data_IF_326886103849
#
_entry.id   IF_326886103849
#
_cell.length_a   1.000
_cell.length_b   1.000
_cell.length_c   1.000
_cell.angle_alpha   90.00
_cell.angle_beta   90.00
_cell.angle_gamma   90.00
#
_symmetry.space_group_name_H-M   'P 1'
#
loop_
_entity.id
_entity.type
_entity.pdbx_description
1 polymer ?
#
# COMPACT_ATOMS: atom_id res chain seq x y z
N UNK A 1 -20.26 -2.20 -12.03
CA UNK A 1 -19.87 -3.76 -11.90
C UNK A 1 -18.80 -3.46 -10.26
N UNK A 2 -18.83 -4.97 -10.16
CA UNK A 2 -17.95 -4.53 -9.02
C UNK A 2 -16.27 -4.43 -9.31
N UNK A 3 -15.62 -4.07 -8.37
CA UNK A 3 -13.84 -4.26 -8.94
C UNK A 3 -13.34 -5.44 -8.15
N UNK A 4 -12.45 -5.72 -8.67
CA UNK A 4 -11.54 -6.81 -7.71
C UNK A 4 -10.54 -6.31 -6.23
N UNK A 5 -10.77 -6.47 -5.44
CA UNK A 5 -9.84 -6.54 -4.39
C UNK A 5 -8.60 -6.77 -4.55
N UNK A 6 -7.06 -6.12 -4.09
CA UNK A 6 -6.03 -6.43 -3.91
C UNK A 6 -5.15 -6.04 -3.16
N UNK A 7 -4.27 -6.62 -2.34
CA UNK A 7 -3.31 -6.35 -1.41
C UNK A 7 -1.25 -6.48 -1.88
N UNK A 8 -1.19 -5.48 -1.63
CA UNK A 8 0.28 -5.32 -1.03
C UNK A 8 0.87 -5.11 0.18
N UNK A 9 1.53 -5.68 0.75
CA UNK A 9 2.15 -5.68 2.14
C UNK A 9 3.41 -6.33 2.48
N UNK A 10 4.18 -5.80 3.40
CA UNK A 10 5.12 -6.55 3.87
C UNK A 10 4.66 -7.18 4.98
N UNK A 11 5.77 -8.50 5.05
CA UNK A 11 5.76 -9.42 6.17
C UNK A 11 6.62 -8.79 7.38
N UNK A 12 7.12 -9.89 8.76
CA UNK A 12 7.78 -9.30 9.55
C UNK A 12 9.24 -9.68 9.42
N UNK A 13 9.67 -10.56 8.56
CA UNK A 13 10.54 -11.14 7.84
C UNK A 13 10.82 -11.01 6.10
N UNK A 14 9.37 -10.74 6.30
CA UNK A 14 10.04 -10.48 4.37
C UNK A 14 9.76 -8.81 3.64
N UNK A 15 10.10 -8.36 2.50
CA UNK A 15 9.88 -7.72 2.37
C UNK A 15 8.34 -7.37 1.68
N UNK A 16 7.81 -5.98 0.69
CA UNK A 16 6.47 -5.74 0.24
C UNK A 16 6.38 -6.77 -0.57
N UNK A 17 5.58 -7.25 -0.65
CA UNK A 17 5.13 -8.47 -1.92
C UNK A 17 3.71 -8.16 -2.41
N UNK A 18 3.43 -8.54 -3.49
CA UNK A 18 1.52 -8.78 -3.58
C UNK A 18 1.23 -10.24 -2.43
N UNK A 19 -0.13 -9.99 -2.35
CA UNK A 19 -0.68 -11.31 -1.47
C UNK A 19 -1.61 -11.64 -1.71
N UNK A 20 -2.56 -10.58 -2.51
CA UNK A 20 -4.30 -10.67 -2.63
C UNK A 20 -3.68 -10.34 -4.08
N UNK A 21 -4.36 -11.02 -5.37
CA UNK A 21 -4.71 -10.60 -6.75
C UNK A 21 -5.73 -10.92 -7.11
N UNK A 22 -6.22 -9.56 -8.18
CA UNK A 22 -7.47 -9.95 -9.05
C UNK A 22 -7.02 -10.72 -10.09
N UNK A 23 -8.36 -12.07 -9.88
CA UNK A 23 -8.40 -13.51 -11.21
C UNK A 23 -8.13 -12.84 -12.23
N UNK A 24 -8.71 -12.20 -13.04
CA UNK A 24 -8.85 -11.21 -14.13
C UNK A 24 -7.35 -11.21 -14.84
N UNK A 25 -6.06 -10.98 -13.70
CA UNK A 25 -5.32 -10.57 -13.97
C UNK A 25 -3.89 -12.04 -14.35
N UNK A 26 -3.33 -12.00 -16.14
CA UNK A 26 -2.50 -13.07 -16.10
C UNK A 26 -1.23 -12.79 -15.21
N UNK A 27 -0.79 -11.94 -14.62
CA UNK A 27 0.64 -11.33 -14.30
C UNK A 27 0.40 -9.90 -13.29
N UNK A 28 0.75 -9.92 -11.78
CA UNK A 28 0.59 -8.69 -10.80
C UNK A 28 1.64 -8.15 -10.49
N UNK A 29 2.84 -8.50 -11.45
CA UNK A 29 4.46 -7.56 -11.40
C UNK A 29 3.53 -6.21 -11.69
N UNK A 30 3.25 -5.83 -11.81
CA UNK A 30 2.44 -4.04 -12.62
C UNK A 30 2.03 -3.63 -11.03
N UNK A 31 1.61 -3.99 -10.11
CA UNK A 31 1.12 -3.66 -9.22
C UNK A 31 2.03 -3.87 -8.20
N UNK A 32 3.07 -3.87 -8.42
CA UNK A 32 4.55 -4.10 -7.07
C UNK A 32 4.96 -2.80 -7.62
N UNK A 33 4.93 -2.58 -9.39
CA UNK A 33 5.81 -1.14 -9.77
C UNK A 33 4.75 0.02 -10.17
N UNK A 34 3.62 -0.15 -10.11
CA UNK A 34 2.85 1.46 -10.58
C UNK A 34 2.29 1.64 -9.20
N UNK A 35 1.66 0.62 -7.82
CA UNK A 35 1.09 1.32 -7.25
C UNK A 35 2.09 1.81 -5.78
N UNK A 36 2.28 2.99 -6.60
CA UNK A 36 3.19 3.78 -5.75
C UNK A 36 2.85 4.24 -4.09
N UNK A 37 3.60 4.89 -3.14
CA UNK A 37 3.18 4.85 -1.74
C UNK A 37 2.20 6.21 -2.59
N UNK A 38 1.45 6.52 -1.06
CA UNK A 38 -0.10 6.89 -1.18
C UNK A 38 0.33 8.73 -0.45
N UNK A 39 0.03 9.66 -1.38
CA UNK A 39 0.32 11.16 -0.76
C UNK A 39 -0.43 10.96 0.47
N UNK A 40 0.47 11.83 1.40
CA UNK A 40 0.20 11.83 2.68
C UNK A 40 -1.64 12.35 2.69
N UNK A 41 -1.67 13.95 2.11
CA UNK A 41 -3.17 14.15 2.07
C UNK A 41 -4.22 13.68 1.26
N UNK A 42 -3.95 12.53 0.71
CA UNK A 42 -5.38 12.42 0.06
C UNK A 42 -5.06 11.06 0.50
N UNK A 43 -7.05 10.52 0.41
CA UNK A 43 -7.98 10.01 1.12
C UNK A 43 -7.84 8.66 0.17
N UNK A 44 -7.66 8.80 -1.12
CA UNK A 44 -7.30 7.47 -1.63
C UNK A 44 -6.43 7.82 -2.64
N UNK A 45 -5.64 7.04 -3.41
CA UNK A 45 -4.63 7.55 -4.59
C UNK A 45 -5.83 6.36 -5.93
N UNK A 46 -5.06 7.14 -7.13
CA UNK A 46 -5.91 6.58 -8.36
C UNK A 46 -5.16 6.34 -9.60
N UNK A 47 -5.62 5.20 -10.31
CA UNK A 47 -4.35 5.30 -11.37
C UNK A 47 -4.87 4.33 -12.84
N UNK A 48 -4.50 4.20 -13.93
CA UNK A 48 -4.76 3.70 -15.11
C UNK A 48 -3.64 2.29 -15.27
N UNK A 49 -3.61 1.53 -14.85
CA UNK A 49 -2.73 0.48 -15.91
C UNK A 49 -3.53 -0.31 -17.27
N UNK A 50 -3.13 -0.26 -18.44
CA UNK A 50 -3.73 -0.80 -18.99
C UNK A 50 -5.22 -0.29 -19.55
N UNK A 51 -6.10 -1.70 -19.37
CA UNK A 51 -7.79 -1.55 -19.66
C UNK A 51 -8.00 -1.36 -18.39
N UNK A 52 -7.71 -1.34 -17.11
CA UNK A 52 -7.84 -0.88 -15.76
C UNK A 52 -7.95 0.37 -15.17
N UNK A 53 -8.75 0.65 -14.16
CA UNK A 53 -8.72 1.68 -13.45
C UNK A 53 -8.44 0.83 -12.11
N UNK A 54 -7.71 1.62 -11.16
CA UNK A 54 -7.30 1.02 -9.96
C UNK A 54 -7.70 2.74 -8.96
N UNK A 55 -7.60 1.96 -7.82
CA UNK A 55 -8.00 3.01 -6.41
C UNK A 55 -7.67 2.26 -5.46
N UNK A 56 -6.80 3.05 -4.74
CA UNK A 56 -5.87 2.36 -3.76
C UNK A 56 -5.51 3.13 -2.33
N UNK A 57 -5.12 2.47 -0.99
CA UNK A 57 -4.46 3.95 0.20
C UNK A 57 -4.41 2.62 1.11
N UNK A 58 -3.41 3.64 1.65
CA UNK A 58 -2.48 3.08 2.87
C UNK A 58 -3.04 2.79 3.94
N UNK A 59 -3.25 1.78 4.73
CA UNK A 59 -3.44 1.26 5.84
C UNK A 59 -2.58 0.81 7.30
N UNK A 60 -1.48 1.88 7.77
CA UNK A 60 -0.83 1.65 9.22
C UNK A 60 -1.76 0.22 9.82
N UNK A 61 -1.28 -0.88 10.02
CA UNK A 61 -1.48 -1.80 10.57
C UNK A 61 -1.78 -1.32 12.49
N UNK A 62 -2.95 -1.21 12.98
CA UNK A 62 -2.97 -1.02 14.13
C UNK A 62 -2.91 -2.36 15.07
N UNK A 63 -2.68 -1.93 16.53
CA UNK A 63 -2.33 -2.80 17.56
C UNK A 63 -3.67 -3.60 17.65
N UNK A 64 -3.90 -4.64 17.62
CA UNK A 64 -5.23 -5.65 18.44
C UNK A 64 -5.57 -6.16 16.72
N UNK A 65 -5.51 -5.44 15.27
CA UNK A 65 -5.95 -6.27 14.28
C UNK A 65 -5.60 -7.80 14.12
N UNK A 66 -4.47 -7.65 14.17
CA UNK A 66 -3.26 -9.24 13.71
C UNK A 66 -2.76 -9.80 15.44
N UNK A 67 -2.73 -10.99 15.31
CA UNK A 67 -1.75 -11.43 16.09
C UNK A 67 -0.16 -11.40 16.08
N UNK A 68 0.18 -11.04 17.19
CA UNK A 68 1.79 -10.70 17.29
C UNK A 68 2.07 -9.29 17.50
N UNK A 69 3.20 -8.86 16.69
CA UNK A 69 3.79 -7.30 16.63
C UNK A 69 3.45 -6.74 15.51
N UNK A 70 3.08 -6.17 15.37
CA UNK A 70 2.91 -4.73 14.43
C UNK A 70 3.62 -3.96 13.29
N UNK A 71 4.63 -4.43 13.90
CA UNK A 71 6.19 -4.08 13.29
C UNK A 71 6.89 -5.41 12.81
N UNK A 72 7.72 -4.85 12.06
CA UNK A 72 8.60 -6.03 11.44
C UNK A 72 10.51 -6.29 12.14
N UNK A 73 11.29 -6.82 12.22
CA UNK A 73 12.16 -7.06 12.67
C UNK A 73 13.10 -5.58 12.73
N UNK A 74 12.88 -4.46 11.95
CA UNK A 74 13.52 -3.68 11.85
C UNK A 74 12.87 -2.71 12.80
N UNK A 75 12.01 -2.83 13.86
CA UNK A 75 11.08 -1.99 14.16
C UNK A 75 9.96 -1.12 13.25
N UNK A 76 9.96 -1.23 11.96
CA UNK A 76 9.66 -0.49 11.29
C UNK A 76 7.75 -0.88 11.31
N UNK A 77 6.95 -0.08 11.22
CA UNK A 77 5.68 -0.29 11.02
C UNK A 77 4.90 -1.05 10.37
N UNK A 78 4.32 -2.16 10.32
CA UNK A 78 3.57 -2.81 8.78
C UNK A 78 2.38 -1.50 8.43
N UNK A 79 2.59 -1.56 6.95
CA UNK A 79 1.45 -1.13 6.36
C UNK A 79 1.09 -1.70 5.19
N UNK A 80 -0.33 -1.68 5.03
CA UNK A 80 -1.33 -2.43 4.31
C UNK A 80 -1.31 -1.44 2.88
N UNK A 81 -0.86 -2.06 1.58
CA UNK A 81 -1.69 -1.29 0.51
C UNK A 81 -2.86 -1.93 0.02
N UNK A 82 -4.01 -1.09 0.14
CA UNK A 82 -4.93 -1.95 -0.05
C UNK A 82 -6.22 -1.14 -1.34
N UNK A 83 -6.55 -2.55 -2.11
CA UNK A 83 -7.05 -1.02 -3.36
C UNK A 83 -7.95 -2.06 -3.76
N UNK A 84 -8.94 -1.85 -4.93
CA UNK A 84 -9.72 -1.96 -5.44
C UNK A 84 -9.28 -1.93 -7.09
N UNK A 85 -9.60 -3.05 -7.85
CA UNK A 85 -9.19 -3.08 -9.45
C UNK A 85 -10.26 -3.28 -10.23
N UNK A 86 -10.83 -2.01 -10.88
CA UNK A 86 -12.05 -1.74 -12.17
C UNK A 86 -11.70 -2.16 -13.27
N UNK A 87 -12.84 -2.45 -14.25
CA UNK A 87 -12.35 -2.99 -15.48
C UNK A 87 -13.00 -1.44 -16.66
N UNK A 88 -12.11 -0.93 -17.41
CA UNK A 88 -12.31 0.38 -17.95
C UNK A 88 -11.93 1.75 -17.54
N UNK A 89 -13.51 2.26 -17.35
CA UNK A 89 -13.15 3.88 -16.78
C UNK A 89 -14.59 3.82 -15.77
N UNK A 90 -14.72 2.81 -15.28
CA UNK A 90 -15.36 2.93 -13.94
C UNK A 90 -14.86 3.98 -13.19
N UNK A 91 -16.51 4.62 -12.75
CA UNK A 91 -16.13 5.10 -11.15
C UNK A 91 -15.91 4.60 -9.72
N UNK A 92 -15.12 4.61 -9.15
CA UNK A 92 -14.64 4.22 -8.38
C UNK A 92 -15.86 4.39 -6.64
N UNK A 93 -16.35 3.19 -6.59
CA UNK A 93 -17.26 3.45 -5.67
C UNK A 93 -17.00 3.53 -3.98
N UNK A 94 -16.88 4.88 -3.19
CA UNK A 94 -16.18 5.00 -2.11
C UNK A 94 -16.93 4.00 -1.15
N UNK A 95 -17.79 3.14 -0.87
CA UNK A 95 -17.97 1.99 -0.47
C UNK A 95 -16.84 0.64 -0.60
N UNK A 96 -16.47 0.42 -1.59
CA UNK A 96 -15.39 -0.72 -2.39
C UNK A 96 -14.20 -0.83 -1.08
N UNK A 97 -14.05 0.49 -0.69
CA UNK A 97 -12.64 0.62 -0.31
C UNK A 97 -12.37 0.01 1.29
N UNK A 98 -13.05 0.05 2.10
CA UNK A 98 -13.54 -0.39 3.20
C UNK A 98 -13.92 -1.72 3.02
N UNK A 99 -14.67 -2.38 1.90
CA UNK A 99 -14.78 -3.96 1.75
C UNK A 99 -13.21 -4.58 1.48
N UNK A 100 -12.85 -4.02 0.57
CA UNK A 100 -11.69 -4.95 0.14
C UNK A 100 -10.76 -4.70 1.48
N UNK A 101 -10.63 -3.56 1.94
CA UNK A 101 -9.86 -3.26 3.91
C UNK A 101 -9.95 -4.65 4.60
N UNK A 102 -11.51 -5.04 4.61
CA UNK A 102 -11.87 -6.40 5.33
C UNK A 102 -11.34 -7.40 4.43
N UNK A 103 -11.30 -7.64 3.40
CA UNK A 103 -10.55 -8.87 2.57
C UNK A 103 -9.17 -8.97 3.03
N UNK A 104 -8.47 -7.78 2.86
CA UNK A 104 -7.11 -7.50 2.72
C UNK A 104 -7.09 -8.10 3.93
N UNK A 105 -7.70 -7.54 5.07
CA UNK A 105 -6.70 -7.29 6.27
C UNK A 105 -7.02 -9.39 6.63
N UNK A 106 -7.71 -10.27 6.48
CA UNK A 106 -8.34 -11.51 6.32
C UNK A 106 -7.01 -12.46 5.68
N UNK A 107 -6.73 -11.96 4.53
CA UNK A 107 -5.67 -12.39 3.61
C UNK A 107 -4.76 -12.14 4.12
N UNK A 108 -4.20 -11.24 4.96
CA UNK A 108 -3.04 -10.27 5.61
C UNK A 108 -2.47 -11.47 6.52
N UNK A 109 -3.93 -11.66 7.67
CA UNK A 109 -3.73 -12.76 9.11
C UNK A 109 -2.84 -14.04 8.57
N UNK A 110 -3.87 -14.73 7.23
CA UNK A 110 -3.68 -15.82 6.75
C UNK A 110 -1.62 -16.06 6.61
N UNK A 111 -1.20 -14.83 5.84
CA UNK A 111 -0.04 -14.50 6.01
C UNK A 111 1.12 -14.67 6.83
N UNK A 112 0.30 -13.94 7.52
CA UNK A 112 1.38 -13.62 9.01
C UNK A 112 1.59 -15.46 9.63
N UNK A 113 0.25 -16.02 9.48
CA UNK A 113 0.55 -16.99 10.21
C UNK A 113 1.36 -18.30 9.25
N UNK A 114 1.62 -17.92 8.14
CA UNK A 114 2.57 -18.70 7.51
C UNK A 114 3.79 -17.70 6.38
N UNK A 115 4.13 -17.27 7.16
CA UNK A 115 4.67 -16.16 6.41
C UNK A 115 6.38 -16.76 5.27
N UNK A 116 6.38 -17.78 5.63
CA UNK A 116 7.48 -18.34 4.24
C UNK A 116 6.76 -19.24 2.91
N UNK A 117 5.51 -20.14 3.80
CA UNK A 117 4.61 -20.98 2.72
C UNK A 117 3.60 -19.96 1.91
N UNK A 118 3.59 -18.79 2.24
CA UNK A 118 2.49 -18.39 1.62
C UNK A 118 2.60 -18.00 0.31
N UNK A 119 1.37 -18.05 -0.66
CA UNK A 119 1.31 -18.23 -2.04
C UNK A 119 0.19 -17.15 -1.92
N UNK A 120 0.34 -16.02 -3.31
CA UNK A 120 -0.35 -15.16 -3.27
C UNK A 120 -1.79 -15.55 -3.93
N UNK A 121 -2.98 -15.29 -2.96
CA UNK A 121 -4.21 -15.56 -3.39
C UNK A 121 -4.95 -14.70 -4.88
N UNK A 122 -6.25 -15.40 -5.17
CA UNK A 122 -6.51 -14.56 -6.26
C UNK A 122 -8.01 -14.51 -5.71
N UNK A 123 -8.33 -13.10 -5.67
CA UNK A 123 -9.42 -12.35 -5.35
C UNK A 123 -10.59 -12.64 -6.27
N UNK A 124 -11.66 -12.91 -6.09
CA UNK A 124 -12.59 -12.93 -6.66
C UNK A 124 -13.15 -11.27 -6.72
N UNK A 125 -13.78 -11.14 -8.03
CA UNK A 125 -14.82 -9.85 -8.40
C UNK A 125 -15.99 -9.44 -7.03
N UNK A 126 -15.95 -8.33 -6.60
CA UNK A 126 -17.09 -8.19 -5.64
C UNK A 126 -18.35 -8.47 -6.90
N UNK A 127 -19.57 -8.83 -5.95
CA UNK A 127 -20.55 -8.45 -6.11
C UNK A 127 -21.35 -7.77 -6.52
N UNK A 128 -22.11 -7.05 -7.52
CA UNK A 128 -22.28 -5.61 -7.38
C UNK A 128 -22.99 -5.63 -6.81
N UNK A 129 -23.49 -4.18 -5.60
CA UNK A 129 -24.34 -4.00 -4.49
C UNK A 129 -25.66 -4.56 -4.92
N UNK A 130 -26.39 -5.59 -4.43
CA UNK A 130 -27.64 -5.71 -4.79
C UNK A 130 -28.51 -4.59 -4.08
N UNK A 131 -28.58 -3.72 -5.40
CA UNK A 131 -29.45 -2.29 -5.22
C UNK A 131 -30.78 -2.84 -4.48
N UNK A 132 -31.06 -2.59 -3.27
CA UNK A 132 -31.96 -3.21 -2.25
C UNK A 132 -32.85 -2.64 -2.81
N UNK A 133 -33.85 -3.51 -3.76
CA UNK A 133 -35.39 -2.48 -4.36
C UNK A 133 -35.87 -2.08 -2.99
N UNK A 134 -35.93 -0.40 -3.07
CA UNK A 134 -36.21 0.53 -2.50
C UNK A 134 -37.52 -0.09 -1.43
N UNK A 135 -37.42 0.05 -0.51
CA UNK A 135 -38.67 -0.88 0.46
C UNK A 135 -39.77 -0.39 -0.12
N UNK A 136 -40.59 -1.64 -0.20
CA UNK A 136 -41.72 -0.93 -1.21
C UNK A 136 -42.56 -0.02 -0.32
N UNK A 137 -42.52 1.39 -1.25
CA UNK A 137 -43.30 2.27 -0.22
C UNK A 137 -44.34 1.86 0.15
N UNK A 138 -44.49 1.48 1.65
CA UNK A 138 -45.74 1.23 2.44
C UNK A 138 -46.83 2.00 1.41
N UNK A 139 -47.19 1.72 0.67
CA UNK A 139 -48.62 2.63 -0.21
C UNK A 139 -49.09 2.90 1.08
N UNK A 140 -49.24 4.63 1.33
CA UNK A 140 -49.93 5.05 2.37
C UNK A 140 -51.40 4.62 2.83
N UNK A 141 -51.77 3.95 3.52
CA UNK A 141 -53.13 3.75 3.98
C UNK A 141 -53.75 5.09 3.67
N UNK A 142 -54.14 5.50 2.30
CA UNK A 142 -54.84 6.46 2.16
C UNK A 142 -56.08 6.84 2.87
N UNK A 143 -56.41 7.46 4.58
CA UNK A 143 -57.34 7.69 5.03
C UNK A 143 -58.47 8.25 3.85
N UNK A 144 -59.70 7.96 3.49
CA UNK A 144 -61.16 8.04 2.72
C UNK A 144 -61.27 9.76 3.10
N UNK A 145 -61.14 10.26 4.40
CA UNK A 145 -61.32 11.73 4.84
C UNK A 145 -60.51 12.51 4.49
N UNK A 146 -58.88 12.02 3.77
CA UNK A 146 -57.88 12.93 3.72
C UNK A 146 -57.94 13.53 2.22
N UNK A 147 -58.98 12.77 1.10
CA UNK A 147 -58.98 12.94 -0.04
C UNK A 147 -60.06 13.95 -0.49
N UNK A 148 -60.63 14.51 0.71
CA UNK A 148 -62.39 15.52 0.20
C UNK A 148 -61.07 16.72 0.38
N UNK A 149 -60.09 17.00 1.39
CA UNK A 149 -59.88 18.51 1.57
C UNK A 149 -58.36 18.60 0.45
N UNK A 150 -57.87 17.76 -0.09
CA UNK A 150 -56.59 17.74 -1.32
C UNK A 150 -57.35 18.09 -2.37
N UNK A 151 -58.81 17.93 -2.53
CA UNK A 151 -59.20 18.02 -3.50
C UNK A 151 -59.70 19.93 -4.14
N UNK A 152 -59.66 20.73 -3.17
CA UNK A 152 -59.56 22.01 -2.36
C UNK A 152 -58.65 23.16 -2.66
N UNK A 153 -57.13 22.43 -2.71
CA UNK A 153 -56.46 23.40 -2.44
C UNK A 153 -55.88 23.86 -3.95
N UNK A 154 -55.82 24.94 -4.13
CA UNK A 154 -55.30 25.51 -5.67
C UNK A 154 -53.87 24.79 -5.41
N UNK A 155 -53.51 24.07 -6.90
CA UNK A 155 -52.75 23.33 -7.43
C UNK A 155 -51.00 24.62 -7.34
N UNK A 156 -50.09 24.44 -6.85
CA UNK A 156 -48.99 25.23 -7.20
C UNK A 156 -48.48 25.04 -8.59
N UNK A 157 -47.83 26.01 -9.05
CA UNK A 157 -47.46 25.62 -10.46
C UNK A 157 -45.94 24.80 -10.50
N UNK A 158 -46.65 23.96 -11.86
CA UNK A 158 -45.29 22.84 -11.51
C UNK A 158 -43.96 23.75 -11.81
N UNK A 159 -42.79 23.13 -10.97
CA UNK A 159 -41.62 23.48 -10.87
C UNK A 159 -40.89 23.80 -12.48
N UNK A 160 -40.41 24.92 -12.76
CA UNK A 160 -40.05 25.12 -14.06
C UNK A 160 -38.88 24.34 -14.27
N UNK A 161 -38.77 23.75 -14.85
CA UNK A 161 -37.59 22.88 -14.83
C UNK A 161 -36.22 23.37 -15.52
N UNK A 162 -35.52 24.28 -15.26
CA UNK A 162 -34.47 25.02 -16.05
C UNK A 162 -33.49 24.49 -15.91
N UNK A 163 -33.41 23.57 -17.41
CA UNK A 163 -32.30 23.03 -18.25
C UNK A 163 -30.54 23.63 -17.59
N UNK A 164 -30.15 23.72 -16.76
CA UNK A 164 -28.63 24.23 -17.12
C UNK A 164 -27.98 23.12 -17.31
N UNK A 165 -27.74 22.66 -18.26
CA UNK A 165 -26.63 21.68 -19.24
C UNK A 165 -25.28 22.52 -19.29
N UNK A 166 -24.59 22.60 -18.07
CA UNK A 166 -23.19 23.66 -18.52
C UNK A 166 -22.01 22.28 -18.38
N UNK A 167 -21.91 21.85 -19.80
CA UNK A 167 -20.79 21.50 -20.36
C UNK A 167 -20.01 22.06 -19.80
N UNK A 168 -18.68 21.96 -19.01
CA UNK A 168 -17.73 23.06 -18.86
C UNK A 168 -16.43 21.56 -19.19
N UNK A 169 -16.14 21.07 -19.97
CA UNK A 169 -15.25 20.01 -20.29
C UNK A 169 -13.99 21.37 -21.60
N UNK A 170 -12.75 20.92 -20.80
CA UNK A 170 -11.37 21.09 -21.16
C UNK A 170 -10.89 22.41 -21.90
N UNK A 171 -9.70 22.77 -20.67
CA UNK A 171 -9.04 23.87 -21.46
C UNK A 171 -7.97 23.94 -20.10
N UNK A 172 -7.40 23.07 -19.40
CA UNK A 172 -6.41 23.14 -18.49
C UNK A 172 -4.92 21.95 -18.62
N UNK A 173 -5.45 20.64 -19.30
CA UNK A 173 -4.11 20.37 -19.00
C UNK A 173 -3.26 20.37 -19.87
N UNK A 174 -2.84 21.50 -20.80
CA UNK A 174 -1.94 21.46 -22.03
C UNK A 174 -0.93 22.14 -21.41
N UNK A 175 -1.25 23.62 -20.44
CA UNK A 175 -0.44 24.43 -20.16
C UNK A 175 0.73 23.85 -18.93
N UNK A 176 0.09 22.75 -18.23
CA UNK A 176 1.28 22.40 -17.48
C UNK A 176 2.40 21.33 -17.76
N UNK A 177 1.67 20.32 -18.60
CA UNK A 177 2.78 19.70 -19.78
C UNK A 177 3.87 20.37 -20.46
N UNK A 178 3.16 21.28 -21.05
CA UNK A 178 4.37 22.49 -21.58
C UNK A 178 5.56 23.22 -20.56
N UNK A 179 5.07 23.26 -19.51
CA UNK A 179 5.51 24.41 -18.45
C UNK A 179 6.89 22.81 -18.00
N UNK A 180 6.70 21.71 -17.82
CA UNK A 180 7.57 20.86 -17.09
C UNK A 180 8.46 20.18 -17.95
N UNK A 181 8.25 20.20 -19.57
CA UNK A 181 9.17 20.12 -20.57
C UNK A 181 10.46 21.10 -20.57
N UNK A 182 9.20 22.82 -20.37
CA UNK A 182 10.46 23.50 -20.69
C UNK A 182 11.10 23.45 -19.32
N UNK A 183 11.11 23.49 -18.17
CA UNK A 183 11.84 22.79 -16.89
C UNK A 183 12.75 21.97 -17.28
N UNK A 184 12.43 20.69 -17.34
CA UNK A 184 13.36 19.65 -18.02
C UNK A 184 14.66 19.97 -19.15
N UNK A 185 14.07 20.30 -19.51
CA UNK A 185 14.79 21.19 -21.00
C UNK A 185 16.23 22.05 -20.48
N UNK A 186 15.65 22.90 -19.65
CA UNK A 186 16.58 24.00 -19.07
C UNK A 186 17.11 23.35 -18.30
N UNK A 187 17.02 22.37 -17.43
CA UNK A 187 17.45 22.13 -16.01
C UNK A 187 18.27 20.53 -16.71
N UNK A 188 19.26 20.57 -17.51
CA UNK A 188 19.89 19.97 -18.32
C UNK A 188 20.83 19.28 -17.39
N UNK A 189 21.25 19.49 -15.89
CA UNK A 189 21.87 18.76 -15.11
C UNK A 189 21.54 17.54 -14.57
N UNK A 190 22.68 17.10 -15.22
CA UNK A 190 23.34 15.20 -14.94
C UNK A 190 23.22 15.42 -13.35
N UNK A 191 22.56 14.36 -12.63
CA UNK A 191 22.72 14.83 -10.93
C UNK A 191 24.06 13.98 -11.51
N UNK A 192 25.23 14.47 -10.70
CA UNK A 192 26.71 14.22 -10.86
C UNK A 192 26.52 12.85 -9.60
N UNK A 193 26.89 11.71 -10.52
CA UNK A 193 27.19 10.47 -9.84
C UNK A 193 27.34 10.20 -8.38
N UNK A 194 26.75 9.71 -7.21
CA UNK A 194 27.22 9.94 -6.00
C UNK A 194 28.63 9.75 -5.60
N UNK A 195 29.49 10.63 -4.72
CA UNK A 195 30.78 10.31 -4.91
C UNK A 195 31.22 8.76 -4.18
N UNK A 196 31.70 7.87 -4.70
CA UNK A 196 32.23 6.17 -4.56
C UNK A 196 32.80 5.99 -3.46
N UNK A 197 32.45 5.30 -2.29
CA UNK A 197 32.90 5.09 -1.05
C UNK A 197 34.62 4.77 -1.79
N UNK A 198 35.21 5.89 -1.00
CA UNK A 198 36.89 5.89 -0.85
C UNK A 198 37.35 4.71 -0.41
N UNK A 199 37.51 3.27 -1.07
CA UNK A 199 38.52 2.20 -0.62
C UNK A 199 39.32 2.67 0.88
N UNK A 200 39.41 1.75 1.60
CA UNK A 200 40.56 2.56 2.78
C UNK A 200 42.14 2.29 1.51
N UNK A 201 42.92 3.34 1.31
CA UNK A 201 44.06 2.35 0.52
C UNK A 201 44.67 1.61 1.80
N UNK A 202 44.95 0.23 0.97
CA UNK A 202 45.66 -0.23 1.43
C UNK A 202 46.78 0.01 1.88
N UNK A 203 47.22 0.47 2.82
CA UNK A 203 49.31 0.87 3.01
C UNK A 203 49.84 -0.53 2.79
N UNK A 204 50.51 -0.73 1.48
CA UNK A 204 51.25 -1.77 1.06
C UNK A 204 52.35 -1.43 1.94
N UNK A 205 52.86 -2.56 2.75
CA UNK A 205 53.93 -2.61 3.29
C UNK A 205 54.91 -2.97 2.81
N UNK A 206 56.01 -2.18 2.93
CA UNK A 206 57.45 -2.34 2.18
C UNK A 206 58.51 -3.95 2.73
N UNK A 207 58.15 -5.00 2.31
CA UNK A 207 58.91 -5.84 3.16
C UNK A 207 59.97 -5.54 2.59
N UNK A 208 61.01 -5.25 3.69
CA UNK A 208 62.59 -5.40 3.84
C UNK A 208 63.00 -6.52 3.65
N UNK A 209 64.07 -6.87 3.05
CA UNK A 209 64.97 -7.74 2.41
C UNK A 209 65.53 -8.61 3.80
N UNK A 210 65.12 -10.08 3.40
CA UNK A 210 66.05 -10.93 4.33
C UNK A 210 66.04 -12.30 3.64
N UNK A 211 67.39 -12.82 3.69
CA UNK A 211 67.24 -13.93 2.71
C UNK A 211 67.71 -15.13 3.65
N UNK A 212 67.82 -16.78 3.53
CA UNK A 212 66.79 -17.49 4.29
C UNK A 212 67.72 -18.38 5.09
N UNK A 213 67.20 -18.89 5.96
CA UNK A 213 67.53 -19.86 6.87
C UNK A 213 66.25 -21.18 7.03
N UNK A 214 66.72 -22.77 6.29
CA UNK A 214 65.68 -23.76 5.94
C UNK A 214 65.41 -24.62 7.45
N UNK A 215 64.26 -24.37 8.22
CA UNK A 215 63.77 -25.62 8.46
C UNK A 215 62.32 -26.08 8.31
N UNK A 216 62.34 -27.44 8.31
CA UNK A 216 60.87 -28.21 8.01
C UNK A 216 60.05 -28.59 9.29
N UNK A 217 58.87 -29.55 9.14
CA UNK A 217 58.11 -29.36 8.81
C UNK A 217 56.58 -29.41 9.93
N UNK A 218 55.89 -29.12 10.13
CA UNK A 218 54.53 -29.22 10.77
C UNK A 218 53.23 -28.79 10.17
N UNK A 219 51.75 -28.91 9.92
CA UNK A 219 50.93 -27.69 10.46
C UNK A 219 49.19 -29.29 10.66
N UNK A 220 49.14 -29.56 11.92
CA UNK A 220 48.06 -29.44 12.08
C UNK A 220 48.04 -29.21 13.42
N UNK A 221 47.38 -28.06 13.85
CA UNK A 221 46.74 -27.32 15.66
C UNK A 221 45.82 -26.95 14.90
N UNK A 222 44.53 -27.17 14.68
CA UNK A 222 43.44 -27.31 16.13
C UNK A 222 42.61 -25.95 16.13
N UNK A 223 41.28 -25.83 16.05
CA UNK A 223 41.04 -24.40 16.12
C UNK A 223 40.70 -24.57 17.33
N UNK A 224 40.69 -22.64 18.32
CA UNK A 224 41.45 -22.17 19.69
C UNK A 224 39.30 -22.24 19.97
N UNK A 225 39.58 -22.45 21.89
CA UNK A 225 38.19 -23.17 22.21
C UNK A 225 37.31 -21.52 22.15
N UNK A 226 36.51 -21.68 22.43
CA UNK A 226 35.28 -20.91 22.53
C UNK A 226 35.51 -19.84 23.91
N UNK A 227 35.52 -18.62 23.78
CA UNK A 227 35.08 -18.05 24.97
C UNK A 227 34.04 -17.90 26.02
N UNK A 228 34.30 -18.81 27.36
CA UNK A 228 33.19 -18.10 28.53
C UNK A 228 32.93 -17.22 28.41
N UNK A 229 31.11 -16.63 28.84
CA UNK A 229 31.04 -15.32 29.67
C UNK A 229 31.01 -15.34 30.40
N UNK A 230 31.63 -13.59 30.76
CA UNK A 230 32.11 -12.93 32.09
C UNK A 230 30.36 -12.93 32.66
N UNK A 231 30.07 -12.93 33.92
CA UNK A 231 28.78 -12.26 34.72
C UNK A 231 28.60 -10.62 34.87
N UNK A 232 27.54 -10.19 35.01
CA UNK A 232 27.63 -8.71 34.69
C UNK A 232 27.59 -8.56 36.21
N UNK A 233 27.79 -7.54 36.62
CA UNK A 233 27.45 -7.35 38.41
C UNK A 233 26.67 -6.46 38.48
N UNK A 234 26.11 -6.96 39.43
CA UNK A 234 24.42 -5.87 39.73
C UNK A 234 24.80 -4.88 41.07
N UNK A 235 24.45 -3.62 41.02
CA UNK A 235 25.45 -2.32 40.93
C UNK A 235 23.10 -2.15 42.48
N UNK A 236 23.71 -2.32 43.39
CA UNK A 236 22.59 -1.97 44.33
C UNK A 236 22.68 0.16 44.77
N UNK A 237 21.51 0.78 44.43
CA UNK A 237 21.52 1.82 44.79
C UNK A 237 21.36 2.23 46.18
N UNK A 238 22.83 2.78 47.29
CA UNK A 238 22.63 3.48 48.67
C UNK A 238 22.02 5.23 48.44
N UNK A 239 20.90 5.31 49.26
CA UNK A 239 20.83 6.45 49.26
C UNK A 239 20.97 6.80 50.85
N UNK A 240 21.93 8.48 50.84
CA UNK A 240 22.39 8.49 52.12
C UNK A 240 21.48 10.28 51.76
N UNK A 241 20.78 10.27 53.36
CA UNK A 241 20.09 11.39 53.75
C UNK A 241 20.41 13.10 53.37
#
# INVERSE_FOLDING_TARGET
MGGWPFLIARGRRRGYRVLLAPDVLPTYGFLDDDVLSVRPDARYQAGRVGGYFLVWNEYPLAEGEVEGPVRDEHSRPLVLTVGVLYPGDTIADDTELPRAHRVALDTYRRFLADEEGFRVERSAQFDPPTRAAPPAAERPTAHPEELAYAASRPLPPPPSRSGNRTLIAGAVGVAVVAAIAVVLAVTGSTPDPPPLPRCPATTTATPGTTTPSPQPPTPRSTPPPTPTPTPTPTVTPTCVP
#
